data_IF_076845873712
#
_entry.id   IF_076845873712
#
_cell.length_a   1.000
_cell.length_b   1.000
_cell.length_c   1.000
_cell.angle_alpha   90.00
_cell.angle_beta   90.00
_cell.angle_gamma   90.00
#
_symmetry.space_group_name_H-M   'P 1'
#
loop_
_entity.id
_entity.type
_entity.pdbx_description
1 polymer ?
#
# COMPACT_ATOMS: atom_id res chain seq x y z
N UNK A 1 62.88 1.97 8.52
CA UNK A 1 61.79 1.42 8.18
C UNK A 1 60.27 1.49 8.82
N UNK A 2 59.39 2.61 8.18
CA UNK A 2 58.56 2.83 8.95
C UNK A 2 57.36 2.03 8.02
N UNK A 3 56.54 0.96 8.41
CA UNK A 3 55.49 0.35 7.86
C UNK A 3 54.59 1.13 8.26
N UNK A 4 53.91 1.51 6.96
CA UNK A 4 52.04 2.45 6.41
C UNK A 4 51.52 0.60 7.02
N UNK A 5 50.78 0.64 7.82
CA UNK A 5 49.62 -0.16 8.12
C UNK A 5 48.31 0.29 7.71
N UNK A 6 47.98 0.70 6.33
CA UNK A 6 47.07 1.22 6.14
C UNK A 6 45.41 -0.28 6.25
N UNK A 7 44.50 -0.16 7.49
CA UNK A 7 43.76 -0.46 7.76
C UNK A 7 42.72 0.18 6.61
N UNK A 8 42.46 -0.82 5.66
CA UNK A 8 41.69 -0.82 4.79
C UNK A 8 40.09 -1.52 5.77
N UNK A 9 39.43 -0.19 6.31
CA UNK A 9 38.16 -0.37 7.01
C UNK A 9 36.77 -0.52 5.42
N UNK A 10 37.05 -2.01 5.02
CA UNK A 10 36.42 -2.69 3.96
C UNK A 10 34.68 -2.36 4.96
N UNK A 11 34.05 -1.36 4.66
CA UNK A 11 32.95 -1.04 4.87
C UNK A 11 31.67 -1.81 4.15
N UNK A 12 31.75 -3.07 4.29
CA UNK A 12 30.56 -3.98 3.74
C UNK A 12 29.40 -3.39 4.24
N UNK A 13 29.02 -2.33 3.73
CA UNK A 13 27.74 -1.83 3.75
C UNK A 13 26.59 -3.05 3.38
N UNK A 14 26.32 -3.65 4.48
CA UNK A 14 25.11 -4.43 4.48
C UNK A 14 24.05 -3.62 4.03
N UNK A 15 23.49 -3.99 2.45
CA UNK A 15 22.54 -3.42 1.82
C UNK A 15 21.72 -3.76 2.25
N UNK A 16 21.19 -2.84 2.99
CA UNK A 16 19.68 -2.83 4.19
C UNK A 16 19.05 -3.08 2.63
N UNK A 17 18.21 -3.77 2.67
CA UNK A 17 16.51 -4.69 1.62
C UNK A 17 16.18 -3.60 2.59
N UNK A 18 15.25 -2.73 1.51
CA UNK A 18 14.41 -1.63 1.92
C UNK A 18 13.13 -2.15 1.17
N UNK A 19 11.74 -1.63 1.71
CA UNK A 19 10.43 -2.09 1.39
C UNK A 19 9.88 -0.84 0.96
N UNK A 20 8.63 -0.29 0.56
CA UNK A 20 7.34 0.42 0.50
C UNK A 20 6.21 -0.18 0.45
N UNK A 21 5.28 0.74 0.90
CA UNK A 21 3.56 0.06 0.62
C UNK A 21 2.98 1.24 -0.55
N UNK A 22 2.30 0.71 -0.86
CA UNK A 22 1.19 1.10 -2.13
C UNK A 22 -0.31 0.32 -2.00
N UNK A 23 -1.01 1.60 -1.53
CA UNK A 23 -2.16 1.07 -1.26
C UNK A 23 -3.14 1.63 -2.33
N UNK A 24 -3.70 0.94 -3.32
CA UNK A 24 -4.45 1.56 -4.39
C UNK A 24 -5.96 1.55 -4.15
N UNK A 25 -7.10 2.26 -3.93
CA UNK A 25 -8.26 1.91 -4.24
C UNK A 25 -9.04 2.55 -5.85
N UNK A 26 -9.63 1.94 -6.05
CA UNK A 26 -10.85 2.81 -6.81
C UNK A 26 -12.08 4.52 -6.20
N UNK A 27 -11.63 5.10 -7.41
CA UNK A 27 -12.88 6.11 -6.33
C UNK A 27 -13.89 5.89 -6.44
N UNK A 28 -14.07 6.40 -5.23
CA UNK A 28 -15.44 6.08 -4.18
C UNK A 28 -16.61 6.16 -5.68
N UNK A 29 -18.40 5.66 -5.05
CA UNK A 29 -19.15 5.28 -5.75
C UNK A 29 -20.02 6.57 -6.68
N UNK A 30 -20.14 6.90 -7.73
CA UNK A 30 -20.88 7.74 -8.58
C UNK A 30 -22.02 8.05 -9.08
N UNK A 31 -22.25 8.53 -9.10
CA UNK A 31 -24.00 8.78 -10.17
C UNK A 31 -24.29 7.71 -10.88
N UNK A 32 -25.40 7.42 -11.37
CA UNK A 32 -25.51 6.39 -12.84
C UNK A 32 -25.23 7.25 -14.15
N UNK A 33 -25.88 8.52 -14.27
CA UNK A 33 -25.57 9.51 -15.15
C UNK A 33 -24.01 9.52 -14.97
N UNK A 34 -23.07 8.95 -16.23
CA UNK A 34 -21.86 9.79 -16.31
C UNK A 34 -21.47 10.67 -16.51
N UNK A 35 -22.43 12.10 -16.99
CA UNK A 35 -22.05 13.29 -17.11
C UNK A 35 -21.73 14.27 -15.78
N UNK A 36 -22.15 13.56 -14.87
CA UNK A 36 -21.84 14.09 -13.45
C UNK A 36 -20.40 13.83 -12.65
N UNK A 37 -19.87 14.60 -13.10
CA UNK A 37 -18.11 14.46 -12.67
C UNK A 37 -17.78 13.91 -10.99
N UNK A 38 -18.81 14.16 -9.99
CA UNK A 38 -18.56 14.09 -8.56
C UNK A 38 -18.88 13.09 -8.30
N UNK A 39 -18.92 12.58 -6.74
CA UNK A 39 -18.89 11.36 -6.07
C UNK A 39 -20.42 11.15 -6.00
N UNK A 40 -21.66 10.45 -6.04
CA UNK A 40 -22.69 9.99 -5.52
C UNK A 40 -22.41 10.41 -3.30
N UNK A 41 -23.25 10.59 -3.33
CA UNK A 41 -23.91 10.85 -1.40
C UNK A 41 -22.84 9.59 -0.97
N UNK A 42 -22.90 8.38 -1.46
CA UNK A 42 -22.56 7.18 -0.89
C UNK A 42 -21.21 7.10 -1.39
N UNK A 43 -20.65 7.59 -2.39
CA UNK A 43 -19.19 8.08 -2.33
C UNK A 43 -18.45 8.94 -1.69
N UNK A 44 -19.18 9.62 -1.22
CA UNK A 44 -19.00 10.82 -0.21
C UNK A 44 -18.63 10.74 1.40
N UNK A 45 -20.04 9.42 1.58
CA UNK A 45 -19.81 8.42 2.61
C UNK A 45 -18.25 7.58 2.99
N UNK A 46 -18.29 7.22 1.84
CA UNK A 46 -16.93 6.08 1.67
C UNK A 46 -15.80 7.17 1.85
N UNK A 47 -15.48 8.46 1.03
CA UNK A 47 -14.46 9.34 1.38
C UNK A 47 -14.32 9.57 2.81
N UNK A 48 -15.16 9.55 3.35
CA UNK A 48 -15.19 10.02 4.87
C UNK A 48 -14.73 9.01 5.86
N UNK A 49 -15.10 7.75 5.41
CA UNK A 49 -14.76 6.33 6.40
C UNK A 49 -13.61 5.72 5.88
N UNK A 50 -13.06 6.19 4.95
CA UNK A 50 -11.71 6.09 4.37
C UNK A 50 -10.71 7.03 5.07
N UNK A 51 -11.39 8.63 5.41
CA UNK A 51 -10.05 9.14 6.35
C UNK A 51 -10.62 9.01 7.37
N UNK A 52 -11.51 8.75 8.07
CA UNK A 52 -11.50 8.29 9.82
C UNK A 52 -10.62 7.06 10.29
N UNK A 53 -10.62 5.74 9.15
CA UNK A 53 -9.98 4.90 9.58
C UNK A 53 -8.22 4.90 8.88
N UNK A 54 -8.03 5.42 8.22
CA UNK A 54 -6.79 5.51 7.86
C UNK A 54 -6.00 6.43 8.14
N UNK A 55 -6.43 7.42 8.70
CA UNK A 55 -6.03 8.90 9.33
C UNK A 55 -5.45 8.56 11.10
N UNK A 56 -5.71 7.26 11.08
CA UNK A 56 -5.26 6.77 12.47
C UNK A 56 -4.07 6.24 12.68
N UNK A 57 -3.30 6.40 13.42
CA UNK A 57 -1.77 5.87 13.45
C UNK A 57 -1.82 4.08 14.11
N UNK A 58 -3.00 3.69 14.33
CA UNK A 58 -3.31 2.35 15.06
C UNK A 58 -3.34 1.10 13.67
N UNK A 59 -2.54 0.35 13.75
CA UNK A 59 -1.85 -0.41 12.57
C UNK A 59 -2.93 -1.32 12.19
N UNK A 60 -3.40 -1.14 10.87
CA UNK A 60 -4.30 -2.39 10.45
C UNK A 60 -3.79 -2.70 9.08
N UNK A 61 -4.38 -4.06 8.27
CA UNK A 61 -4.02 -4.74 7.68
C UNK A 61 -3.75 -3.52 6.19
N UNK A 62 -4.55 -2.98 5.77
CA UNK A 62 -4.23 -1.96 4.39
C UNK A 62 -3.16 -0.95 4.72
N UNK A 63 -2.68 -0.21 5.84
CA UNK A 63 -1.80 0.59 6.30
C UNK A 63 -1.08 -0.21 7.70
N UNK A 64 -0.34 -0.84 7.28
CA UNK A 64 0.68 -1.86 8.49
C UNK A 64 1.90 -0.84 8.94
N UNK A 65 1.91 0.41 8.36
CA UNK A 65 3.32 1.12 8.84
C UNK A 65 2.75 2.75 9.40
N UNK A 66 1.42 2.52 9.46
CA UNK A 66 0.31 3.66 9.78
C UNK A 66 0.36 4.83 8.43
N UNK A 67 -0.71 5.65 8.78
CA UNK A 67 -1.29 6.69 7.77
C UNK A 67 -0.16 6.65 6.61
N UNK A 68 -0.81 7.04 5.25
CA UNK A 68 -0.10 7.30 4.33
C UNK A 68 0.94 8.73 4.30
N UNK A 69 2.33 8.67 3.74
CA UNK A 69 3.06 9.73 3.91
C UNK A 69 2.82 10.46 2.18
N UNK A 70 1.87 9.96 1.35
CA UNK A 70 1.97 10.54 0.12
C UNK A 70 0.30 10.16 -0.15
N UNK A 71 -0.60 11.37 -0.90
CA UNK A 71 -1.43 11.18 -1.56
C UNK A 71 -1.57 11.09 -2.53
N UNK A 72 -2.13 10.34 -3.55
CA UNK A 72 -1.60 9.84 -5.00
C UNK A 72 -3.46 9.95 -5.64
N UNK A 73 -4.07 11.21 -6.40
CA UNK A 73 -5.34 11.28 -7.51
C UNK A 73 -4.87 11.34 -8.56
N UNK A 74 -5.86 10.13 -9.63
CA UNK A 74 -5.36 10.28 -11.06
C UNK A 74 -6.32 11.77 -11.21
N UNK A 75 -5.79 12.33 -12.40
CA UNK A 75 -6.98 13.17 -12.86
C UNK A 75 -7.41 12.74 -14.33
N UNK A 76 -8.79 12.60 -14.73
CA UNK A 76 -9.34 13.05 -15.74
C UNK A 76 -10.16 14.10 -16.50
N UNK A 77 -8.68 14.61 -17.66
CA UNK A 77 -8.96 16.48 -17.78
C UNK A 77 -9.91 16.51 -19.00
N UNK A 78 -10.02 17.55 -19.33
CA UNK A 78 -11.47 17.56 -20.01
C UNK A 78 -11.27 17.22 -21.27
N UNK A 79 -12.48 16.96 -21.57
CA UNK A 79 -13.06 15.99 -23.36
C UNK A 79 -12.37 17.29 -24.51
N UNK A 80 -12.77 16.62 -25.72
CA UNK A 80 -12.37 17.59 -26.69
C UNK A 80 -13.15 18.36 -26.54
N UNK A 81 -14.04 18.60 -26.18
CA UNK A 81 -15.03 19.80 -26.01
C UNK A 81 -14.76 20.74 -25.11
N UNK A 82 -13.75 20.91 -24.15
CA UNK A 82 -13.68 21.24 -22.91
C UNK A 82 -14.35 21.06 -21.66
N UNK A 83 -15.02 20.20 -21.81
CA UNK A 83 -15.84 19.30 -20.50
C UNK A 83 -15.02 18.88 -19.84
N UNK A 84 -15.15 18.85 -18.47
CA UNK A 84 -14.87 18.21 -16.99
C UNK A 84 -15.13 16.50 -17.35
N UNK A 85 -14.47 15.65 -16.72
CA UNK A 85 -15.09 14.30 -17.17
C UNK A 85 -14.91 13.87 -15.88
N UNK A 86 -14.23 14.09 -14.45
CA UNK A 86 -14.23 13.01 -13.48
C UNK A 86 -12.88 13.80 -12.36
N UNK A 87 -13.73 13.93 -11.50
CA UNK A 87 -12.74 14.80 -10.17
C UNK A 87 -13.10 13.71 -8.92
N UNK A 88 -13.64 12.72 -8.97
CA UNK A 88 -14.21 11.29 -7.96
C UNK A 88 -13.05 11.06 -7.25
N UNK A 89 -11.56 10.30 -8.42
CA UNK A 89 -10.59 10.08 -7.74
C UNK A 89 -10.02 11.25 -6.52
N UNK A 90 -10.17 12.58 -6.60
CA UNK A 90 -9.51 13.56 -5.82
C UNK A 90 -10.61 13.50 -5.14
N UNK A 91 -11.48 13.63 -5.30
CA UNK A 91 -12.95 13.69 -3.81
C UNK A 91 -12.93 12.45 -3.24
N UNK A 92 -12.69 11.28 -3.74
CA UNK A 92 -12.34 9.84 -2.37
C UNK A 92 -11.18 10.39 -1.58
N UNK A 93 -10.13 11.07 -1.65
CA UNK A 93 -8.63 10.97 -0.85
C UNK A 93 -9.23 12.74 0.07
N UNK A 94 -9.91 13.24 -0.96
CA UNK A 94 -10.08 14.73 0.19
C UNK A 94 -10.16 14.63 1.15
N UNK A 95 -11.20 14.04 1.78
CA UNK A 95 -11.15 13.83 3.38
C UNK A 95 -10.20 13.26 4.12
N UNK A 96 -9.00 12.21 3.67
CA UNK A 96 -8.09 11.77 4.09
C UNK A 96 -7.15 12.99 4.12
N UNK A 97 -6.82 13.71 3.09
CA UNK A 97 -6.00 14.46 2.65
C UNK A 97 -6.44 15.93 3.92
N UNK A 98 -7.68 16.15 4.52
CA UNK A 98 -7.94 17.02 5.81
C UNK A 98 -7.67 16.32 6.28
N UNK A 99 -7.81 15.08 6.62
CA UNK A 99 -7.52 15.03 8.04
C UNK A 99 -6.15 14.44 8.62
N UNK A 100 -5.11 14.12 7.49
CA UNK A 100 -3.78 14.19 7.79
C UNK A 100 -2.94 15.40 7.32
N UNK A 101 -3.49 16.45 7.37
CA UNK A 101 -2.85 17.76 6.55
C UNK A 101 -1.95 17.41 5.73
N UNK A 102 -2.12 16.44 5.21
CA UNK A 102 -1.52 15.71 3.92
C UNK A 102 -1.93 16.31 1.83
N UNK A 103 -1.33 17.00 1.28
CA UNK A 103 -1.81 17.28 0.50
C UNK A 103 -2.05 15.88 -0.89
N UNK A 104 -2.69 16.10 -1.89
CA UNK A 104 -3.08 14.71 -2.87
C UNK A 104 -2.81 15.78 -3.85
N UNK A 105 -1.35 15.02 -4.23
CA UNK A 105 -1.01 14.82 -5.86
C UNK A 105 -1.84 14.61 -6.75
N UNK A 106 -2.55 15.56 -7.69
CA UNK A 106 -3.44 15.30 -8.61
C UNK A 106 -2.93 16.21 -9.97
N UNK A 107 -2.06 15.72 -10.57
CA UNK A 107 -1.40 15.87 -11.65
C UNK A 107 -1.51 14.66 -12.43
N UNK A 108 -1.20 14.04 -12.03
CA UNK A 108 -1.31 12.38 -13.70
C UNK A 108 -2.38 12.04 -13.94
N UNK A 109 -2.36 12.40 -15.38
CA UNK A 109 -3.43 11.76 -15.78
C UNK A 109 -3.98 9.97 -16.09
N UNK A 110 -5.36 9.63 -15.82
CA UNK A 110 -6.04 8.73 -15.37
C UNK A 110 -4.86 7.69 -16.08
N UNK A 111 -4.27 7.47 -17.46
CA UNK A 111 -3.66 7.19 -18.79
C UNK A 111 -2.28 6.92 -18.81
N UNK A 112 -1.26 7.92 -17.93
CA UNK A 112 -0.22 8.23 -17.27
C UNK A 112 0.58 6.88 -16.70
N UNK A 113 0.17 6.09 -16.92
CA UNK A 113 0.50 4.77 -16.09
C UNK A 113 2.23 4.91 -15.50
N UNK A 114 2.76 5.22 -16.30
CA UNK A 114 4.32 5.44 -16.62
C UNK A 114 4.86 6.87 -15.56
N UNK A 115 4.13 7.71 -15.63
CA UNK A 115 4.30 8.85 -14.80
C UNK A 115 3.79 8.35 -13.03
N UNK A 116 3.08 7.57 -12.86
CA UNK A 116 2.70 6.68 -11.83
C UNK A 116 3.59 6.12 -11.57
N UNK A 117 4.27 5.24 -11.91
CA UNK A 117 5.80 4.24 -11.81
C UNK A 117 6.94 5.37 -11.34
N UNK A 118 7.06 6.43 -11.80
CA UNK A 118 7.98 7.53 -11.50
C UNK A 118 7.95 7.88 -10.13
N UNK A 119 6.72 7.76 -9.89
CA UNK A 119 6.31 8.18 -8.17
C UNK A 119 6.48 7.21 -7.30
N UNK A 120 6.81 6.08 -7.65
CA UNK A 120 6.48 4.51 -7.22
C UNK A 120 8.33 4.70 -7.02
N UNK A 121 8.80 4.90 -7.86
CA UNK A 121 10.69 5.15 -8.15
C UNK A 121 11.09 6.21 -7.14
N UNK A 122 10.36 7.54 -6.32
CA UNK A 122 9.98 7.93 -5.89
C UNK A 122 10.38 7.92 -4.51
N UNK A 123 9.82 6.81 -4.04
CA UNK A 123 9.25 6.23 -2.84
C UNK A 123 10.37 6.10 -1.71
N UNK A 124 10.58 6.60 -0.86
CA UNK A 124 12.20 6.32 0.50
C UNK A 124 11.35 4.99 0.79
N UNK A 125 12.62 4.55 1.85
CA UNK A 125 12.63 3.48 2.59
C UNK A 125 11.27 3.30 3.64
N UNK A 126 10.12 2.67 3.66
CA UNK A 126 9.66 2.55 4.65
C UNK A 126 8.39 2.98 4.09
N UNK A 127 8.64 4.24 2.91
CA UNK A 127 7.00 5.45 2.92
C UNK A 127 5.72 4.51 2.39
N UNK A 128 5.09 5.35 2.97
CA UNK A 128 4.08 4.49 2.37
C UNK A 128 2.74 5.69 1.27
N UNK A 129 1.91 4.62 0.65
CA UNK A 129 1.12 5.83 -0.45
C UNK A 129 -0.17 5.36 -0.38
N UNK A 130 -0.86 6.00 -0.24
CA UNK A 130 -2.02 6.06 -0.68
C UNK A 130 -2.99 6.43 -2.14
N UNK A 131 -3.44 5.72 -3.04
CA UNK A 131 -3.63 6.19 -4.29
C UNK A 131 -5.29 5.85 -5.07
N UNK A 132 -5.66 6.64 -5.56
CA UNK A 132 -6.99 7.13 -5.96
C UNK A 132 -7.05 6.84 -7.71
N UNK A 133 -7.84 6.06 -7.98
CA UNK A 133 -7.38 5.54 -9.66
C UNK A 133 -9.04 5.33 -10.26
N UNK A 134 -8.91 5.46 -11.54
CA UNK A 134 -9.85 5.01 -12.29
C UNK A 134 -9.70 3.43 -12.36
N UNK A 135 -10.62 2.45 -12.12
CA UNK A 135 -10.87 1.01 -12.41
C UNK A 135 -10.42 0.68 -13.34
N UNK A 136 -11.22 1.16 -14.49
CA UNK A 136 -10.82 0.88 -15.72
C UNK A 136 -8.90 0.78 -16.44
N UNK A 137 -8.43 1.35 -15.63
CA UNK A 137 -6.93 1.71 -15.90
C UNK A 137 -6.12 0.60 -14.89
N UNK A 138 -6.25 0.30 -13.51
CA UNK A 138 -5.69 -1.08 -12.92
C UNK A 138 -5.46 -1.99 -13.77
N UNK A 139 -5.87 -2.73 -14.52
CA UNK A 139 -5.01 -3.36 -15.58
C UNK A 139 -4.03 -3.18 -16.07
N UNK A 140 -3.70 -2.00 -16.72
CA UNK A 140 -2.42 -1.08 -17.01
C UNK A 140 -1.42 -1.22 -15.98
N UNK A 141 -1.55 -0.76 -14.97
CA UNK A 141 -0.75 -1.27 -13.48
C UNK A 141 -0.35 -2.41 -13.45
N UNK A 142 -1.19 -3.78 -13.58
CA UNK A 142 -0.81 -4.76 -13.42
C UNK A 142 -0.06 -5.38 -15.01
N UNK A 143 0.13 -4.86 -15.61
CA UNK A 143 0.83 -5.20 -16.81
C UNK A 143 2.43 -4.17 -16.13
N UNK A 144 2.73 -2.99 -16.20
CA UNK A 144 3.79 -2.17 -15.70
C UNK A 144 4.12 -2.54 -15.13
N UNK A 145 3.46 -3.14 -14.02
CA UNK A 145 4.54 -3.13 -12.37
C UNK A 145 4.99 -5.04 -12.38
N UNK A 146 4.72 -5.56 -13.80
CA UNK A 146 5.32 -7.13 -13.64
C UNK A 146 4.09 -7.87 -12.69
N UNK A 147 3.28 -7.52 -12.62
CA UNK A 147 2.26 -7.93 -11.68
C UNK A 147 1.65 -9.53 -11.82
N UNK A 148 1.45 -9.72 -13.46
CA UNK A 148 0.81 -11.04 -14.00
C UNK A 148 1.43 -12.46 -13.07
N UNK A 149 0.36 -12.54 -12.71
CA UNK A 149 0.58 -14.21 -11.41
C UNK A 149 0.28 -13.73 -10.45
N UNK A 150 0.63 -12.29 -10.10
CA UNK A 150 -0.12 -12.33 -8.74
C UNK A 150 -1.15 -11.18 -8.10
N UNK A 151 -1.46 -10.55 -9.64
CA UNK A 151 -2.74 -9.53 -9.48
C UNK A 151 -3.82 -10.03 -10.08
N UNK A 152 -4.88 -10.04 -10.07
CA UNK A 152 -5.83 -10.16 -11.13
C UNK A 152 -5.69 -9.41 -11.95
N UNK A 153 -5.87 -9.50 -13.42
CA UNK A 153 -6.09 -8.82 -14.66
C UNK A 153 -6.49 -7.86 -14.81
N UNK A 154 -7.07 -7.58 -13.89
CA UNK A 154 -8.34 -5.95 -13.52
C UNK A 154 -8.94 -5.59 -12.56
N UNK A 155 -9.50 -4.84 -12.67
CA UNK A 155 -10.67 -4.17 -11.28
C UNK A 155 -11.61 -5.57 -11.60
N UNK A 156 -12.28 -6.05 -10.36
CA UNK A 156 -13.41 -7.01 -10.60
C UNK A 156 -14.58 -5.95 -10.92
N UNK A 157 -15.54 -6.49 -11.82
CA UNK A 157 -16.71 -6.05 -11.86
C UNK A 157 -17.90 -5.93 -10.92
N UNK A 158 -17.63 -6.76 -9.98
CA UNK A 158 -18.73 -7.41 -8.99
C UNK A 158 -17.50 -7.63 -7.82
N UNK A 159 -17.85 -7.53 -6.11
CA UNK A 159 -17.22 -8.53 -5.33
C UNK A 159 -17.77 -9.38 -4.99
N UNK A 160 -17.50 -10.65 -5.36
CA UNK A 160 -18.04 -11.96 -4.87
C UNK A 160 -17.75 -12.17 -3.19
N UNK A 161 -18.19 -11.51 -2.43
CA UNK A 161 -17.43 -11.60 -0.94
C UNK A 161 -18.57 -12.72 -0.66
N UNK A 162 -17.09 -13.70 0.13
CA UNK A 162 -17.59 -14.58 1.16
C UNK A 162 -18.65 -14.15 2.56
N UNK A 163 -19.34 -14.42 3.17
CA UNK A 163 -19.68 -14.05 4.13
C UNK A 163 -20.97 -13.32 4.54
N UNK A 164 -20.72 -12.84 5.78
CA UNK A 164 -22.01 -12.04 6.13
C UNK A 164 -21.75 -10.57 5.32
N UNK A 165 -20.91 -10.40 4.37
CA UNK A 165 -20.85 -9.00 4.20
C UNK A 165 -21.56 -8.92 2.92
N UNK A 166 -22.18 -7.31 2.73
CA UNK A 166 -23.19 -7.36 1.35
C UNK A 166 -22.64 -5.52 1.31
N UNK A 167 -22.42 -5.26 0.09
CA UNK A 167 -22.20 -3.92 -0.21
C UNK A 167 -23.68 -2.87 0.01
N UNK A 168 -23.42 -2.26 1.07
CA UNK A 168 -25.01 -1.24 1.04
C UNK A 168 -25.61 -1.40 -0.58
N UNK A 169 -26.94 -1.77 -0.12
CA UNK A 169 -27.87 -1.03 -1.23
C UNK A 169 -27.83 0.30 -1.69
N UNK A 170 -26.94 0.72 -2.67
CA UNK A 170 -26.72 2.13 -3.20
C UNK A 170 -28.58 2.82 -3.62
N UNK A 171 -28.67 3.18 -3.02
CA UNK A 171 -30.02 3.84 -3.73
C UNK A 171 -29.95 4.04 -5.30
N UNK A 172 -31.02 3.95 -6.03
CA UNK A 172 -30.86 3.71 -7.23
C UNK A 172 -30.22 4.22 -7.93
N UNK A 173 -29.83 5.60 -7.94
CA UNK A 173 -28.43 6.21 -8.58
C UNK A 173 -27.11 5.89 -8.60
N UNK A 174 -27.11 4.80 -8.54
CA UNK A 174 -25.39 4.46 -8.48
C UNK A 174 -25.88 3.36 -9.43
N UNK A 175 -25.33 3.50 -10.45
CA UNK A 175 -25.07 2.47 -11.85
C UNK A 175 -23.82 1.80 -12.08
N UNK A 176 -23.67 0.22 -12.24
CA UNK A 176 -22.93 -0.26 -13.20
C UNK A 176 -21.19 -0.25 -12.40
N UNK A 177 -21.05 -1.30 -12.14
CA UNK A 177 -19.30 -1.70 -11.67
C UNK A 177 -19.62 -1.62 -9.95
N UNK A 178 -20.09 -2.56 -9.26
CA UNK A 178 -20.03 -3.25 -8.17
C UNK A 178 -18.42 -3.23 -7.99
N UNK A 179 -18.26 -3.47 -6.54
CA UNK A 179 -17.04 -3.58 -5.85
C UNK A 179 -16.02 -2.47 -5.63
N UNK A 180 -16.91 -1.52 -5.00
CA UNK A 180 -16.02 -0.24 -4.33
C UNK A 180 -15.33 -0.77 -3.52
N UNK A 181 -15.10 -1.42 -2.52
CA UNK A 181 -15.23 -1.86 -1.29
C UNK A 181 -13.71 -2.80 -1.08
N UNK A 182 -13.19 -2.47 -2.30
CA UNK A 182 -11.58 -2.82 -2.41
C UNK A 182 -10.82 -1.96 -2.12
N UNK A 183 -9.21 -2.50 -1.55
CA UNK A 183 -8.13 -2.56 -1.60
C UNK A 183 -6.66 -3.52 -2.62
N UNK A 184 -6.24 -2.03 -3.12
CA UNK A 184 -4.88 -3.24 -3.31
C UNK A 184 -3.77 -2.77 -2.95
N UNK A 185 -3.18 -3.86 -2.29
CA UNK A 185 -1.69 -3.11 -1.73
C UNK A 185 -0.51 -4.09 -2.79
N UNK A 186 0.23 -2.76 -2.59
CA UNK A 186 1.94 -3.95 -3.22
C UNK A 186 2.55 -3.57 -2.09
N UNK A 187 3.68 -4.42 -2.27
CA UNK A 187 4.74 -4.49 -1.37
C UNK A 187 5.78 -4.44 -2.76
N UNK A 188 6.72 -3.17 -2.34
CA UNK A 188 8.09 -2.29 -3.19
C UNK A 188 9.17 -3.17 -2.40
N UNK A 189 10.05 -3.12 -3.19
CA UNK A 189 11.47 -3.88 -2.99
C UNK A 189 12.16 -3.28 -3.47
N UNK A 190 13.62 -2.97 -2.52
CA UNK A 190 15.04 -2.79 -3.43
C UNK A 190 16.02 -2.88 -2.48
N UNK A 191 17.16 -3.38 -3.38
CA UNK A 191 18.13 -4.33 -2.51
C UNK A 191 18.87 -3.34 -1.65
N UNK A 192 18.45 -1.72 -2.02
CA UNK A 192 19.57 -0.61 -1.59
C UNK A 192 19.18 0.72 -2.16
N UNK A 193 19.42 1.85 -2.03
CA UNK A 193 19.43 3.16 -2.42
C UNK A 193 19.61 3.36 -3.74
N UNK A 194 20.57 2.56 -4.71
CA UNK A 194 20.86 3.19 -6.15
C UNK A 194 19.88 2.22 -7.26
N UNK A 195 19.32 1.23 -6.27
CA UNK A 195 18.38 -0.14 -7.05
C UNK A 195 16.68 0.60 -7.48
N UNK A 196 16.22 0.37 -8.17
CA UNK A 196 15.01 0.35 -8.95
C UNK A 196 13.86 -0.43 -7.52
N UNK A 197 12.70 0.17 -6.91
CA UNK A 197 11.50 -0.19 -6.60
C UNK A 197 11.36 -1.08 -7.39
N UNK A 198 10.93 -2.38 -6.69
CA UNK A 198 10.26 -3.63 -7.51
C UNK A 198 9.06 -4.13 -6.80
N UNK A 199 8.04 -4.53 -7.70
CA UNK A 199 7.28 -5.37 -6.87
C UNK A 199 6.99 -6.76 -6.98
N UNK A 200 6.46 -7.19 -5.37
CA UNK A 200 7.53 -8.30 -4.93
C UNK A 200 6.08 -9.27 -3.98
N UNK A 201 5.02 -8.63 -4.09
CA UNK A 201 3.61 -9.03 -3.14
C UNK A 201 2.79 -8.13 -3.61
N UNK A 202 1.51 -8.95 -3.59
CA UNK A 202 0.22 -8.43 -4.17
C UNK A 202 -0.88 -8.39 -2.95
N UNK A 203 -2.12 -8.14 -2.39
CA UNK A 203 -2.81 -8.15 -1.31
C UNK A 203 -4.13 -7.72 -2.28
N UNK A 204 -5.12 -8.66 -1.91
CA UNK A 204 -6.54 -7.85 -2.07
C UNK A 204 -7.50 -8.04 -0.93
N UNK A 205 -7.74 -7.14 -0.29
CA UNK A 205 -8.20 -6.74 1.11
C UNK A 205 -9.86 -5.73 0.89
N UNK A 206 -10.69 -5.81 1.74
CA UNK A 206 -11.93 -5.41 2.27
C UNK A 206 -12.14 -4.06 2.86
N UNK A 207 -12.22 -3.06 2.64
CA UNK A 207 -12.57 -1.51 3.60
C UNK A 207 -13.22 -1.91 4.90
N UNK A 208 -14.37 -2.29 4.78
CA UNK A 208 -15.41 -2.66 5.33
C UNK A 208 -16.31 -1.36 5.67
N UNK A 209 -16.44 -0.82 4.32
CA UNK A 209 -17.35 0.43 4.37
C UNK A 209 -19.03 0.49 4.76
N UNK A 210 -19.64 -0.30 4.61
CA UNK A 210 -20.71 -0.69 5.29
C UNK A 210 -21.69 0.43 4.81
N UNK A 211 -21.70 1.66 4.35
CA UNK A 211 -22.12 2.39 3.98
C UNK A 211 -22.51 3.68 4.41
N UNK A 212 -21.93 3.70 5.77
CA UNK A 212 -21.67 5.05 6.80
C UNK A 212 -20.24 5.99 7.05
N UNK A 213 -19.77 7.36 6.77
CA UNK A 213 -18.83 7.31 6.54
C UNK A 213 -18.50 7.70 8.39
N UNK A 214 -18.98 7.65 9.27
CA UNK A 214 -19.19 7.42 10.64
C UNK A 214 -18.54 6.12 11.08
N UNK A 215 -19.35 4.76 10.17
CA UNK A 215 -19.62 3.63 11.15
C UNK A 215 -17.91 3.08 11.04
N UNK A 216 -18.19 1.96 12.15
CA UNK A 216 -17.19 1.37 12.72
C UNK A 216 -16.08 0.68 11.90
N UNK A 217 -14.57 0.81 11.69
CA UNK A 217 -13.66 0.38 10.94
C UNK A 217 -13.28 -1.01 11.38
N UNK A 218 -13.62 -1.75 10.41
CA UNK A 218 -14.04 -3.22 10.30
C UNK A 218 -13.25 -3.70 9.02
N UNK A 219 -12.61 -5.03 9.31
CA UNK A 219 -12.25 -5.42 8.24
C UNK A 219 -10.59 -5.49 7.89
N UNK A 220 -10.23 -4.90 6.77
CA UNK A 220 -8.84 -4.42 6.49
C UNK A 220 -8.87 -2.84 6.80
N UNK A 221 -9.44 -2.54 7.93
CA UNK A 221 -8.87 -1.35 8.73
C UNK A 221 -9.42 -1.48 9.73
N UNK A 222 -9.69 -2.41 10.37
CA UNK A 222 -10.12 -3.04 11.66
C UNK A 222 -8.55 -2.98 12.17
N UNK A 223 -8.47 -2.08 13.62
CA UNK A 223 -7.31 -2.12 14.49
C UNK A 223 -7.01 -4.01 14.85
N UNK A 224 -5.60 -3.92 14.56
CA UNK A 224 -4.99 -5.61 14.69
C UNK A 224 -5.44 -6.41 13.56
N UNK A 225 -6.44 -6.12 12.57
CA UNK A 225 -6.16 -7.16 11.84
C UNK A 225 -5.22 -7.66 11.22
N UNK A 226 -5.25 -8.94 11.61
CA UNK A 226 -3.77 -10.18 11.30
C UNK A 226 -3.75 -10.16 9.39
N UNK A 227 -2.69 -9.82 9.10
CA UNK A 227 -1.76 -10.02 7.65
C UNK A 227 -2.12 -11.64 7.48
N UNK A 228 -2.50 -12.49 7.74
CA UNK A 228 -2.61 -13.91 7.30
C UNK A 228 -2.67 -14.21 5.88
N UNK A 229 -2.59 -13.41 5.02
CA UNK A 229 -2.68 -14.15 3.48
C UNK A 229 -2.15 -12.76 2.88
N UNK A 230 -1.08 -12.05 2.96
CA UNK A 230 -0.52 -11.59 1.66
C UNK A 230 0.23 -12.65 0.84
N UNK A 231 -0.53 -13.01 -0.31
CA UNK A 231 -0.49 -14.11 -1.31
C UNK A 231 0.86 -14.53 -1.54
N UNK A 232 1.29 -15.93 -1.01
CA UNK A 232 2.37 -16.38 -1.47
C UNK A 232 3.61 -15.62 -2.29
N UNK A 233 4.42 -14.57 -2.69
CA UNK A 233 5.65 -14.30 -2.97
C UNK A 233 5.77 -15.27 -3.67
N UNK A 234 5.88 -15.48 -5.49
CA UNK A 234 6.21 -16.51 -5.81
C UNK A 234 8.24 -16.49 -5.50
N UNK A 235 8.56 -17.64 -4.69
CA UNK A 235 10.03 -17.82 -4.77
C UNK A 235 11.09 -16.69 -5.99
N UNK A 236 11.62 -15.52 -5.91
CA UNK A 236 12.38 -15.27 -6.71
C UNK A 236 12.74 -16.23 -6.95
N UNK A 237 13.08 -16.53 -8.49
CA UNK A 237 13.83 -17.57 -9.28
C UNK A 237 15.23 -16.41 -9.02
N UNK A 238 16.31 -16.77 -8.18
CA UNK A 238 17.31 -16.34 -8.13
C UNK A 238 17.92 -15.99 -9.54
N UNK A 239 18.24 -14.60 -9.80
CA UNK A 239 18.65 -13.92 -11.39
C UNK A 239 19.51 -15.19 -12.10
N UNK A 240 19.09 -15.96 -13.03
CA UNK A 240 19.41 -16.44 -13.45
C UNK A 240 20.53 -15.62 -14.01
N UNK A 241 22.21 -16.07 -14.09
CA UNK A 241 22.97 -15.63 -14.82
C UNK A 241 23.00 -15.98 -16.21
N UNK A 242 22.09 -15.45 -17.39
CA UNK A 242 22.65 -15.67 -18.75
C UNK A 242 24.09 -15.72 -19.49
N UNK A 243 24.87 -17.27 -18.66
CA UNK A 243 25.78 -17.27 -18.90
C UNK A 243 25.60 -18.50 -20.07
N UNK A 244 25.66 -18.96 -21.30
CA UNK A 244 24.98 -19.98 -22.19
C UNK A 244 26.23 -20.98 -21.78
N UNK A 245 25.75 -21.99 -21.15
CA UNK A 245 26.34 -23.27 -20.63
C UNK A 245 26.59 -24.25 -21.90
N UNK A 246 27.35 -24.12 -22.83
CA UNK A 246 27.90 -25.11 -23.63
C UNK A 246 27.09 -26.97 -23.36
N UNK A 247 26.33 -27.05 -23.87
CA UNK A 247 25.90 -28.58 -23.73
C UNK A 247 26.76 -29.69 -23.32
N UNK A 248 27.11 -30.28 -22.06
CA UNK A 248 27.98 -31.23 -22.21
C UNK A 248 27.07 -33.07 -21.91
N UNK A 249 27.17 -33.76 -22.41
CA UNK A 249 26.30 -34.94 -22.04
C UNK A 249 26.39 -35.70 -20.87
N UNK A 250 25.43 -36.31 -20.09
CA UNK A 250 26.02 -37.00 -18.78
C UNK A 250 25.65 -38.79 -19.25
N UNK A 251 27.18 -38.87 -18.41
CA UNK A 251 27.15 -39.65 -18.19
C UNK A 251 26.53 -40.63 -17.16
N UNK A 252 25.88 -42.13 -16.88
CA UNK A 252 25.20 -42.44 -15.46
C UNK A 252 26.90 -42.98 -14.31
N UNK A 253 26.13 -42.06 -13.23
CA UNK A 253 26.98 -42.32 -11.73
C UNK A 253 25.65 -43.86 -11.44
N UNK A 254 26.47 -45.13 -10.87
CA UNK A 254 25.48 -46.13 -10.49
C UNK A 254 25.78 -45.55 -8.86
N UNK A 255 24.29 -45.64 -8.31
CA UNK A 255 24.66 -45.14 -6.55
C UNK A 255 24.36 -46.59 -5.72
N UNK A 256 25.37 -47.25 -5.24
CA UNK A 256 25.03 -48.16 -4.54
C UNK A 256 24.28 -47.84 -3.00
N UNK A 257 22.91 -48.59 -2.63
CA UNK A 257 22.86 -48.07 -1.06
C UNK A 257 23.69 -48.95 -0.40
N UNK A 258 24.39 -48.26 0.56
CA UNK A 258 24.40 -49.28 1.68
C UNK A 258 23.69 -48.79 3.23
N UNK A 259 22.33 -49.51 3.59
CA UNK A 259 22.29 -49.26 5.09
C UNK A 259 23.02 -49.81 6.14
N UNK A 260 22.89 -49.46 6.92
CA UNK A 260 23.69 -49.67 8.42
C UNK A 260 22.92 -48.91 9.17
N UNK A 261 22.26 -50.28 10.21
CA UNK A 261 21.18 -49.92 11.37
C UNK A 261 22.16 -49.77 12.83
N UNK A 262 22.63 -48.66 13.21
CA UNK A 262 23.13 -48.92 14.93
C UNK A 262 22.36 -48.10 16.20
N UNK A 263 21.91 -49.01 16.87
CA UNK A 263 21.01 -48.50 18.09
C UNK A 263 21.43 -48.03 19.27
N UNK A 264 21.62 -47.07 19.72
CA UNK A 264 21.40 -46.59 20.79
C UNK A 264 22.91 -46.09 21.65
N UNK A 265 23.00 -44.78 22.29
CA UNK A 265 23.30 -45.22 23.74
C UNK A 265 22.98 -43.32 24.40
N UNK A 266 22.88 -42.79 25.02
CA UNK A 266 22.24 -41.46 25.61
C UNK A 266 23.52 -40.78 25.87
N UNK A 267 22.81 -39.19 26.35
CA UNK A 267 24.06 -38.34 27.27
C UNK A 267 23.64 -37.00 26.66
N UNK A 268 23.10 -36.35 27.48
CA UNK A 268 22.95 -34.87 27.78
C UNK A 268 24.03 -34.32 27.77
N UNK A 269 24.06 -32.82 27.06
CA UNK A 269 24.64 -31.93 26.78
C UNK A 269 24.07 -30.36 26.04
N UNK A 270 23.32 -29.94 27.33
CA UNK A 270 23.12 -28.47 26.74
C UNK A 270 24.07 -27.34 27.35
N UNK A 271 24.62 -27.21 26.10
CA UNK A 271 25.39 -25.74 26.36
C UNK A 271 25.74 -25.01 24.95
N UNK A 272 24.01 -23.95 24.96
CA UNK A 272 24.58 -23.06 23.39
C UNK A 272 24.94 -22.04 24.23
N UNK A 273 25.94 -21.44 23.95
CA UNK A 273 26.87 -20.16 23.67
C UNK A 273 25.96 -18.72 23.57
N UNK A 274 25.77 -18.32 24.50
CA UNK A 274 24.79 -16.93 25.03
C UNK A 274 26.12 -15.89 24.46
N UNK A 275 25.97 -15.46 23.22
CA UNK A 275 26.22 -14.01 23.23
C UNK A 275 26.05 -13.06 23.99
N UNK A 276 27.08 -12.13 23.93
CA UNK A 276 27.04 -10.90 24.65
C UNK A 276 25.87 -9.63 23.89
N UNK A 277 24.70 -9.41 24.75
CA UNK A 277 24.14 -8.48 25.10
C UNK A 277 25.05 -6.61 25.21
N UNK A 278 25.28 -6.52 24.07
CA UNK A 278 25.75 -4.99 24.66
C UNK A 278 24.51 -4.41 24.48
N UNK A 279 23.59 -2.89 24.73
CA UNK A 279 22.95 -2.27 24.26
C UNK A 279 23.77 -1.02 24.28
N UNK A 280 23.04 0.45 24.24
CA UNK A 280 23.21 1.46 24.02
C UNK A 280 23.09 1.78 22.53
N UNK A 281 22.23 2.42 22.08
CA UNK A 281 21.84 3.40 22.08
C UNK A 281 20.62 3.82 21.72
N UNK A 282 19.95 4.91 23.04
CA UNK A 282 18.71 5.75 22.91
C UNK A 282 18.61 6.57 21.35
N UNK A 283 17.43 6.94 20.81
CA UNK A 283 17.04 7.71 20.16
C UNK A 283 15.93 8.88 21.01
N UNK A 284 16.87 9.99 20.48
CA UNK A 284 16.09 11.11 21.53
C UNK A 284 14.82 11.59 21.27
N UNK A 285 13.60 11.53 21.31
CA UNK A 285 12.46 12.30 21.14
C UNK A 285 12.42 13.55 21.58
N UNK A 286 12.44 14.54 20.05
CA UNK A 286 12.48 16.01 20.43
C UNK A 286 10.89 16.26 20.14
N UNK A 287 10.76 16.27 21.50
CA UNK A 287 9.55 17.04 22.37
C UNK A 287 9.64 18.47 22.26
N UNK A 288 9.01 19.36 21.34
CA UNK A 288 9.29 20.75 21.08
C UNK A 288 8.20 21.53 20.34
N UNK A 289 6.68 21.65 20.72
CA UNK A 289 5.81 22.82 20.46
C UNK A 289 4.57 22.71 21.39
N UNK A 290 4.65 23.48 22.25
CA UNK A 290 4.06 24.27 23.34
C UNK A 290 2.66 25.14 22.43
N UNK A 291 1.97 24.40 22.19
CA UNK A 291 1.00 25.56 21.69
C UNK A 291 0.34 26.19 23.01
N UNK A 292 0.26 27.57 23.24
CA UNK A 292 -0.21 27.60 24.24
C UNK A 292 -1.61 28.36 23.29
N UNK A 293 -2.70 27.42 24.18
CA UNK A 293 -4.43 28.29 23.97
C UNK A 293 -4.56 29.37 24.67
N UNK A 294 -5.27 30.18 24.04
CA UNK A 294 -5.50 31.70 24.20
C UNK A 294 -6.84 31.61 24.10
N UNK A 295 -7.27 31.35 25.26
CA UNK A 295 -9.11 31.65 25.51
C UNK A 295 -9.70 32.98 25.40
N UNK A 296 -10.00 33.39 24.36
CA UNK A 296 -11.00 34.76 24.43
C UNK A 296 -12.38 34.29 23.63
N UNK A 297 -12.66 34.14 24.88
CA UNK A 297 -14.25 34.19 25.37
C UNK A 297 -14.57 35.47 24.29
N UNK A 298 -15.29 36.12 23.53
CA UNK A 298 -16.30 36.70 23.53
C UNK A 298 -17.31 36.85 21.96
N UNK A 299 -18.24 36.96 23.07
CA UNK A 299 -19.67 37.18 22.90
C UNK A 299 -20.15 38.45 22.35
N UNK A 300 -20.77 38.27 20.22
CA UNK A 300 -21.50 39.45 20.06
C UNK A 300 -23.13 38.48 18.99
N UNK A 301 -23.74 38.99 19.77
CA UNK A 301 -24.76 38.69 18.55
C UNK A 301 -25.16 39.27 17.44
N UNK A 302 -25.85 39.35 16.70
CA UNK A 302 -26.83 39.69 15.28
C UNK A 302 -26.84 40.45 14.62
N UNK A 303 -27.52 40.46 13.11
CA UNK A 303 -28.91 39.69 13.15
C UNK A 303 -28.82 39.25 11.50
N UNK A 304 -29.78 38.64 11.47
CA UNK A 304 -30.55 38.12 10.08
C UNK A 304 -30.93 39.14 8.90
N UNK A 305 -30.64 39.03 7.74
CA UNK A 305 -31.20 39.78 6.75
C UNK A 305 -32.12 38.90 6.12
N UNK A 306 -33.38 38.66 6.09
CA UNK A 306 -34.33 38.12 5.31
C UNK A 306 -33.81 39.21 3.58
N UNK A 307 -34.05 38.63 2.82
CA UNK A 307 -34.14 38.98 1.07
C UNK A 307 -35.77 38.58 0.80
N UNK A 308 -36.75 39.37 0.53
CA UNK A 308 -37.85 39.03 -0.26
C UNK A 308 -37.23 39.48 -1.94
#
# INVERSE_FOLDING_TARGET
>A
MLRLAALLLSHCALASAEYAIVNMIRHGERFSDKSNIHLAPAGFQRAEYIAKCVSNATFTMAFPLGPPDRLVASVRPPNAHGEDESVRPLETLTPLSRALSLPVENTLRYTNVDGFVDRLQKLAAGETMCVAWQHSFLDSFVRRLGLEGLAPASWPRSCNYTGPWAEPDYAMDVTEGNCYDLIWQLLLFREGPAHRWRSTAFSQMHMGFRGAGDGPCVEAFSPGSAPGMWGRAAPIAAAADSTPRHALSPAPVVFRWVAGWVVGLGGAAMALIAVARRGCKTMAWRSGKTVRIVNEAESSEAPYHAVT
#
